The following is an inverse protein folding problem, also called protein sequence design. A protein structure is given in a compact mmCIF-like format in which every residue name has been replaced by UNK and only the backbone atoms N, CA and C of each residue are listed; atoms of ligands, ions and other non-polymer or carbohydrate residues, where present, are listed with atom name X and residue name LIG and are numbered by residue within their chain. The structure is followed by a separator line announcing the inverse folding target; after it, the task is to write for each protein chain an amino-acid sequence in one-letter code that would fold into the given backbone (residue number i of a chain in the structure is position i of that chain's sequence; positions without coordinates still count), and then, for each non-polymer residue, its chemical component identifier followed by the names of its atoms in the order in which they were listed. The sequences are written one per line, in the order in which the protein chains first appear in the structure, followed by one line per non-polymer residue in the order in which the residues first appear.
data_IF_104490025382
#
_entry.id   IF_104490025382
#
_cell.length_a   1.000
_cell.length_b   1.000
_cell.length_c   1.000
_cell.angle_alpha   90.00
_cell.angle_beta   90.00
_cell.angle_gamma   90.00
#
_symmetry.space_group_name_H-M   'P 1'
#
loop_
_entity.id
_entity.type
_entity.pdbx_description
1 polymer ?
#
# COMPACT_ATOMS: atom_id res chain seq x y z
N UNK A 1 10.95 23.44 94.87
CA UNK A 1 9.62 24.37 95.36
C UNK A 1 9.78 25.08 93.64
N UNK A 2 8.79 25.39 93.12
CA UNK A 2 8.02 26.28 92.09
C UNK A 2 8.15 25.13 90.62
N UNK A 3 7.33 25.10 90.29
CA UNK A 3 6.01 24.30 88.43
C UNK A 3 6.80 24.52 87.29
N UNK A 4 6.68 23.88 86.22
CA UNK A 4 7.27 24.59 84.97
C UNK A 4 6.90 25.35 84.01
N UNK A 5 7.07 25.45 82.90
CA UNK A 5 7.51 26.15 81.98
C UNK A 5 8.12 26.00 80.40
N UNK A 6 7.11 25.46 79.72
CA UNK A 6 6.66 25.04 78.04
C UNK A 6 8.30 24.88 77.14
N UNK A 7 7.81 23.53 76.44
CA UNK A 7 8.29 23.17 74.98
C UNK A 7 8.56 24.57 73.97
N UNK A 8 9.33 23.88 73.76
CA UNK A 8 9.61 24.96 72.50
C UNK A 8 9.79 24.40 70.84
N UNK A 9 8.91 24.22 70.29
CA UNK A 9 8.85 23.34 69.26
C UNK A 9 9.67 24.42 67.79
N UNK A 10 10.45 23.29 67.29
CA UNK A 10 11.13 23.74 66.36
C UNK A 10 11.67 22.65 65.40
N UNK A 11 10.19 22.83 64.33
CA UNK A 11 10.53 21.29 63.41
C UNK A 11 11.73 21.96 62.06
N UNK A 12 12.49 20.99 61.29
CA UNK A 12 13.50 21.62 60.66
C UNK A 12 12.46 21.85 59.22
N UNK A 13 12.88 23.25 58.44
CA UNK A 13 11.93 23.49 57.72
C UNK A 13 12.86 22.48 56.45
N UNK A 14 11.95 21.41 55.70
CA UNK A 14 12.24 20.84 54.96
C UNK A 14 11.93 21.59 53.55
N UNK A 15 13.13 22.45 53.09
CA UNK A 15 12.78 23.20 51.79
C UNK A 15 12.18 22.07 50.96
N UNK A 16 11.58 21.61 49.82
CA UNK A 16 11.00 20.94 48.98
C UNK A 16 11.54 22.09 47.94
N UNK A 17 12.87 22.04 47.51
CA UNK A 17 13.27 22.21 46.28
C UNK A 17 12.22 21.34 44.79
N UNK A 18 11.50 22.17 44.31
CA UNK A 18 10.88 21.52 42.97
C UNK A 18 12.16 20.69 41.82
N UNK A 19 12.60 19.58 42.37
CA UNK A 19 13.56 18.85 41.27
C UNK A 19 12.82 19.19 39.72
N UNK A 20 13.31 19.79 39.15
CA UNK A 20 12.81 20.01 37.60
C UNK A 20 12.04 18.91 36.79
N UNK A 21 11.26 19.21 36.44
CA UNK A 21 10.51 18.54 35.14
C UNK A 21 11.32 18.08 34.34
N UNK A 22 11.88 16.87 34.09
CA UNK A 22 12.80 16.02 33.31
C UNK A 22 12.42 16.40 32.01
N UNK A 23 12.05 17.46 31.19
CA UNK A 23 11.92 17.84 30.15
C UNK A 23 13.08 17.44 29.29
N UNK A 24 12.88 15.89 28.48
CA UNK A 24 13.81 15.05 27.85
C UNK A 24 13.74 15.66 26.83
N UNK A 25 14.90 16.06 26.81
CA UNK A 25 15.41 16.91 25.21
C UNK A 25 15.28 16.45 24.35
N UNK A 26 14.80 15.47 23.55
CA UNK A 26 14.36 14.54 22.61
C UNK A 26 15.42 15.46 21.46
N UNK A 27 16.33 14.97 21.10
CA UNK A 27 17.81 15.66 20.29
C UNK A 27 16.76 16.22 19.05
N UNK A 28 17.90 17.24 18.31
CA UNK A 28 17.28 17.80 17.01
C UNK A 28 17.10 16.39 16.00
N UNK A 29 17.81 15.54 16.28
CA UNK A 29 17.86 14.14 15.48
C UNK A 29 16.89 12.77 15.34
N UNK A 30 16.07 12.94 16.55
CA UNK A 30 14.87 12.45 16.98
C UNK A 30 14.18 13.01 16.48
N UNK A 31 13.57 14.48 16.53
CA UNK A 31 12.87 15.17 15.98
C UNK A 31 12.60 15.22 14.52
N UNK A 32 13.57 15.44 13.79
CA UNK A 32 13.85 15.10 12.22
C UNK A 32 13.29 13.63 11.88
N UNK A 33 14.13 12.40 12.97
CA UNK A 33 13.40 11.21 12.31
C UNK A 33 11.96 11.33 12.71
N UNK A 34 11.44 11.50 13.46
CA UNK A 34 9.72 11.56 13.56
C UNK A 34 9.24 12.38 12.76
N UNK A 35 9.33 13.79 12.71
CA UNK A 35 8.97 13.95 11.30
C UNK A 35 8.87 13.73 9.89
N UNK A 36 10.14 12.97 9.55
CA UNK A 36 10.15 12.76 8.25
C UNK A 36 9.53 10.66 8.23
N UNK A 37 9.43 10.33 9.28
CA UNK A 37 8.38 8.98 9.50
C UNK A 37 7.05 9.82 9.25
N UNK A 38 6.84 10.79 10.16
CA UNK A 38 5.35 11.26 10.08
C UNK A 38 4.70 11.83 8.81
N UNK A 39 5.89 12.29 7.44
CA UNK A 39 6.13 12.62 6.77
C UNK A 39 5.83 11.39 5.40
N UNK A 40 7.09 10.44 5.82
CA UNK A 40 6.48 9.24 5.03
C UNK A 40 5.10 8.21 5.56
N UNK A 41 4.78 8.62 6.40
CA UNK A 41 3.05 7.98 6.76
C UNK A 41 1.91 8.78 5.79
N UNK A 42 2.19 10.28 6.21
CA UNK A 42 1.56 11.16 5.30
C UNK A 42 1.13 11.12 3.87
N UNK A 43 2.36 10.06 3.22
CA UNK A 43 2.51 10.27 2.10
C UNK A 43 2.53 8.22 1.76
N UNK A 44 2.03 8.19 2.66
CA UNK A 44 1.86 6.31 2.38
C UNK A 44 0.75 6.51 1.23
N UNK A 45 1.26 6.05 0.32
CA UNK A 45 0.14 5.60 -0.76
C UNK A 45 -0.30 4.17 -0.65
N UNK A 46 -1.38 4.13 -1.18
CA UNK A 46 -2.34 2.83 -1.35
C UNK A 46 -1.40 2.01 -1.90
N UNK A 47 -1.15 0.43 -1.69
CA UNK A 47 -0.41 -0.19 -2.41
C UNK A 47 -1.47 -0.27 -3.19
N UNK A 48 -0.80 -0.17 -4.63
CA UNK A 48 -2.01 -0.50 -5.67
C UNK A 48 -1.58 -1.48 -6.74
N UNK A 49 -2.39 -2.63 -6.39
CA UNK A 49 -2.29 -3.91 -7.06
C UNK A 49 -3.44 -2.71 -8.29
N UNK A 50 -3.11 -3.29 -9.73
CA UNK A 50 -3.51 -2.52 -10.71
C UNK A 50 -4.48 -2.12 -10.80
N UNK A 51 -5.12 -1.07 -10.42
CA UNK A 51 -6.44 -0.28 -10.22
C UNK A 51 -7.65 -0.83 -10.30
N UNK A 52 -7.45 -1.49 -12.02
CA UNK A 52 -8.73 -1.65 -12.02
C UNK A 52 -9.01 -3.48 -11.56
N UNK A 53 -8.67 -4.44 -11.26
CA UNK A 53 -8.69 -5.77 -10.35
C UNK A 53 -9.22 -5.29 -8.84
N UNK A 54 -8.40 -4.39 -8.00
CA UNK A 54 -8.71 -3.91 -6.88
C UNK A 54 -10.18 -3.08 -7.41
N UNK A 55 -10.66 -2.27 -8.25
CA UNK A 55 -11.70 -1.84 -8.42
C UNK A 55 -12.52 -3.12 -8.68
N UNK A 56 -12.87 -4.10 -9.51
CA UNK A 56 -13.84 -5.26 -9.84
C UNK A 56 -13.98 -5.78 -8.57
N UNK A 57 -12.64 -6.04 -7.84
CA UNK A 57 -13.25 -7.21 -6.46
C UNK A 57 -12.98 -6.49 -5.23
N UNK A 58 -12.84 -4.91 -4.94
CA UNK A 58 -12.39 -4.59 -4.13
C UNK A 58 -11.86 -5.40 -2.61
N UNK A 59 -10.80 -6.12 -3.21
CA UNK A 59 -10.17 -7.09 -1.96
C UNK A 59 -8.56 -6.01 -2.04
N UNK A 60 -8.03 -5.96 -0.56
CA UNK A 60 -7.00 -5.86 -0.70
C UNK A 60 -5.58 -6.16 -1.01
N UNK A 61 -4.43 -5.93 -1.83
CA UNK A 61 -3.62 -6.39 -2.77
C UNK A 61 -2.99 -7.72 -1.94
N UNK A 62 -2.88 -7.88 -0.56
CA UNK A 62 -2.83 -9.19 0.22
C UNK A 62 -3.68 -10.16 0.02
N UNK A 63 -4.72 -10.10 -0.07
CA UNK A 63 -5.73 -11.38 -0.76
C UNK A 63 -5.22 -12.01 -1.88
N UNK A 64 -4.86 -11.35 -2.71
CA UNK A 64 -4.00 -11.97 -4.11
C UNK A 64 -2.75 -12.20 -3.92
N UNK A 65 -1.51 -11.15 -3.50
CA UNK A 65 0.10 -11.91 -3.71
C UNK A 65 0.56 -12.00 -1.73
N UNK A 66 1.28 -12.59 -1.72
CA UNK A 66 2.03 -12.88 -0.74
C UNK A 66 3.43 -11.96 -0.52
N UNK A 67 4.13 -12.09 -2.01
CA UNK A 67 4.97 -11.25 -2.34
C UNK A 67 4.85 -10.99 -3.68
N UNK A 68 4.90 -10.10 -4.15
CA UNK A 68 4.82 -9.52 -5.59
C UNK A 68 6.06 -10.35 -6.16
N UNK A 69 6.23 -11.29 -7.70
CA UNK A 69 5.07 -12.05 -8.63
C UNK A 69 4.28 -12.99 -7.76
N UNK A 70 4.31 -13.77 -6.79
CA UNK A 70 3.48 -14.56 -5.90
C UNK A 70 2.32 -14.58 -5.64
N UNK A 71 1.48 -15.71 -6.43
CA UNK A 71 -0.27 -15.12 -5.96
C UNK A 71 -0.10 -16.12 -4.39
N UNK A 72 -1.31 -16.04 -3.67
CA UNK A 72 -1.71 -16.85 -2.76
C UNK A 72 -2.85 -17.55 -3.29
N UNK A 73 -3.25 -18.63 -2.63
CA UNK A 73 -4.25 -19.43 -3.00
C UNK A 73 -5.52 -18.96 -3.99
N UNK A 74 -5.64 -17.98 -3.40
CA UNK A 74 -7.10 -17.47 -3.63
C UNK A 74 -6.55 -16.35 -5.16
N UNK A 75 -5.36 -16.09 -5.05
CA UNK A 75 -4.96 -14.57 -6.34
C UNK A 75 -4.70 -16.19 -7.62
N UNK A 76 -4.40 -17.39 -7.13
CA UNK A 76 -4.09 -18.25 -8.31
C UNK A 76 -5.83 -18.61 -8.53
N UNK A 77 -6.52 -18.79 -7.61
CA UNK A 77 -8.07 -19.06 -7.87
C UNK A 77 -8.47 -18.21 -8.70
N UNK A 78 -8.74 -16.77 -8.61
CA UNK A 78 -8.98 -15.99 -9.22
C UNK A 78 -8.42 -15.82 -10.55
N UNK A 79 -7.17 -15.98 -11.14
CA UNK A 79 -6.53 -15.98 -12.37
C UNK A 79 -6.94 -17.44 -13.25
N UNK A 80 -7.62 -18.49 -12.57
CA UNK A 80 -7.75 -20.13 -12.92
C UNK A 80 -9.61 -19.73 -13.15
N UNK A 81 -9.97 -18.69 -12.50
CA UNK A 81 -11.52 -18.29 -13.13
C UNK A 81 -11.44 -17.10 -14.06
N UNK A 82 -10.46 -17.01 -14.09
CA UNK A 82 -10.36 -16.08 -16.11
C UNK A 82 -10.49 -14.76 -15.35
N UNK A 83 -10.13 -14.61 -14.20
CA UNK A 83 -10.52 -13.01 -14.00
C UNK A 83 -11.54 -12.19 -14.05
N UNK A 84 -12.57 -13.24 -13.62
CA UNK A 84 -13.81 -12.85 -14.26
C UNK A 84 -14.93 -12.38 -12.29
N UNK A 85 -14.32 -12.85 -11.50
CA UNK A 85 -14.82 -13.22 -10.45
C UNK A 85 -14.81 -11.25 -9.28
N UNK A 86 -16.00 -11.39 -8.72
CA UNK A 86 -15.96 -9.63 -8.21
C UNK A 86 -16.60 -10.47 -6.85
N UNK A 87 -16.13 -9.58 -6.16
CA UNK A 87 -16.48 -9.44 -4.65
C UNK A 87 -17.99 -8.86 -4.45
N UNK A 88 -19.26 -9.09 -4.91
CA UNK A 88 -20.38 -8.85 -5.08
C UNK A 88 -20.56 -8.57 -3.27
N UNK A 89 -20.15 -9.00 -2.46
CA UNK A 89 -20.56 -8.92 -1.34
C UNK A 89 -19.93 -7.52 -0.41
N UNK A 90 -18.92 -7.27 -0.79
CA UNK A 90 -18.36 -5.51 -0.36
C UNK A 90 -18.98 -4.54 -0.99
N UNK A 91 -19.76 -5.13 -2.56
CA UNK A 91 -19.95 -4.15 -3.40
C UNK A 91 -21.48 -3.74 -2.78
N UNK A 92 -22.21 -4.58 -1.75
CA UNK A 92 -23.17 -4.94 -1.82
C UNK A 92 -23.65 -3.62 -0.86
N UNK A 93 -22.82 -4.06 0.31
CA UNK A 93 -22.99 -3.16 1.58
C UNK A 93 -22.87 -1.78 0.89
N UNK A 94 -21.82 -1.90 0.25
CA UNK A 94 -21.79 -0.46 -0.73
C UNK A 94 -23.33 0.54 -1.53
N UNK A 95 -23.58 -0.70 -2.12
CA UNK A 95 -25.54 -0.37 -2.88
C UNK A 95 -25.62 0.15 -1.29
N UNK A 96 -26.28 -0.31 -0.67
CA UNK A 96 -27.34 -0.35 0.29
C UNK A 96 -27.04 0.49 1.45
N UNK A 97 -25.71 1.41 1.73
CA UNK A 97 -25.17 2.53 1.85
C UNK A 97 -25.37 3.91 1.02
N UNK A 98 -25.34 3.66 -0.13
CA UNK A 98 -24.66 4.59 -1.18
C UNK A 98 -26.30 4.81 -2.29
N UNK A 99 -27.57 4.16 -1.42
CA UNK A 99 -29.15 4.54 -1.80
C UNK A 99 -29.57 5.49 -2.15
N UNK A 100 -29.15 6.44 -2.10
CA UNK A 100 -29.50 7.86 -2.97
C UNK A 100 -28.76 8.38 -4.16
N UNK A 101 -27.82 7.14 -4.72
CA UNK A 101 -26.77 7.48 -5.71
C UNK A 101 -27.43 6.62 -6.76
N UNK A 102 -27.30 7.34 -8.18
CA UNK A 102 -27.54 6.56 -9.34
C UNK A 102 -26.95 4.90 -8.91
N UNK A 103 -28.15 3.30 -9.95
CA UNK A 103 -27.20 2.14 -9.62
C UNK A 103 -25.18 2.33 -9.90
N UNK A 104 -24.32 2.20 -9.34
CA UNK A 104 -23.01 2.15 -9.91
C UNK A 104 -22.89 0.93 -10.45
N UNK A 105 -23.32 1.30 -11.99
CA UNK A 105 -22.72 0.50 -13.00
C UNK A 105 -20.90 0.67 -13.12
N UNK A 106 -20.37 -0.34 -11.78
CA UNK A 106 -19.49 -0.50 -12.02
C UNK A 106 -18.56 -1.59 -12.97
N UNK A 107 -19.29 -1.41 -14.27
CA UNK A 107 -18.98 -2.12 -15.52
C UNK A 107 -19.04 -1.36 -16.21
N UNK A 108 -19.16 0.22 -16.05
CA UNK A 108 -19.05 1.29 -17.30
C UNK A 108 -17.68 2.00 -17.31
N UNK A 109 -17.12 1.75 -16.33
CA UNK A 109 -15.22 2.46 -16.20
C UNK A 109 -14.62 0.62 -17.02
N UNK A 110 -14.04 1.02 -17.75
CA UNK A 110 -13.41 0.38 -18.70
C UNK A 110 -12.03 -0.22 -17.70
N UNK A 111 -11.79 -1.38 -17.68
CA UNK A 111 -10.34 -2.05 -16.52
C UNK A 111 -9.02 -1.61 -16.70
N UNK A 112 -8.95 -0.09 -17.11
CA UNK A 112 -7.79 0.77 -17.35
C UNK A 112 -7.43 0.92 -16.04
N UNK A 113 -5.95 1.02 -16.17
CA UNK A 113 -5.17 2.01 -15.23
C UNK A 113 -3.60 2.09 -15.75
N UNK A 114 -2.95 3.15 -14.92
CA UNK A 114 -1.78 3.25 -15.02
C UNK A 114 -0.94 3.37 -14.08
N UNK A 115 0.33 2.78 -13.90
CA UNK A 115 1.47 3.01 -12.67
C UNK A 115 2.54 4.08 -13.46
N UNK A 116 3.07 5.09 -12.55
CA UNK A 116 4.58 5.62 -12.64
C UNK A 116 4.82 5.26 -11.36
N UNK A 117 6.30 4.58 -11.98
CA UNK A 117 7.60 4.81 -10.64
C UNK A 117 8.59 5.49 -10.92
N UNK A 118 8.81 6.16 -9.77
CA UNK A 118 9.98 7.00 -9.39
C UNK A 118 11.12 6.18 -8.29
N UNK A 119 12.07 6.61 -8.68
CA UNK A 119 13.56 5.54 -7.18
C UNK A 119 14.20 6.90 -6.93
N UNK A 120 14.54 7.42 -5.77
CA UNK A 120 15.53 7.49 -5.44
C UNK A 120 16.40 6.80 -4.54
N UNK A 121 17.82 7.12 -4.88
CA UNK A 121 19.11 6.37 -4.20
C UNK A 121 19.85 6.94 -3.86
N UNK A 122 20.19 6.95 -2.36
CA UNK A 122 21.81 7.75 -1.96
C UNK A 122 22.37 7.02 -1.60
N UNK A 123 23.97 6.77 -1.70
CA UNK A 123 24.62 6.27 -1.08
C UNK A 123 25.88 7.14 -0.89
N UNK A 124 26.19 6.82 0.76
CA UNK A 124 27.45 7.47 1.19
C UNK A 124 28.92 7.01 0.29
N UNK A 125 29.73 7.54 0.01
CA UNK A 125 30.82 7.67 -0.76
C UNK A 125 30.51 6.51 -1.83
N UNK A 126 29.70 6.72 -2.38
CA UNK A 126 29.27 5.70 -3.81
C UNK A 126 29.60 6.65 -5.37
N UNK A 127 30.05 5.84 -6.18
CA UNK A 127 30.80 6.19 -7.53
C UNK A 127 29.72 7.20 -8.15
N UNK A 128 29.47 7.95 -8.85
CA UNK A 128 28.48 9.05 -9.69
C UNK A 128 28.29 7.89 -10.39
N UNK A 129 28.74 6.63 -11.23
CA UNK A 129 29.04 5.62 -12.26
C UNK A 129 27.64 4.81 -11.56
N UNK A 130 27.28 4.77 -10.62
CA UNK A 130 26.64 3.15 -9.65
C UNK A 130 25.09 3.63 -9.68
N UNK A 131 24.90 5.29 -10.10
CA UNK A 131 23.66 5.50 -10.52
C UNK A 131 23.44 6.06 -11.75
N UNK A 132 22.19 5.74 -12.73
CA UNK A 132 21.90 6.22 -13.99
C UNK A 132 21.77 7.32 -14.26
N UNK A 133 21.56 8.07 -15.41
CA UNK A 133 21.29 9.46 -15.57
C UNK A 133 21.02 9.89 -14.88
N UNK A 134 21.48 11.06 -13.59
CA UNK A 134 21.44 11.62 -13.12
C UNK A 134 22.44 11.67 -11.56
N UNK A 135 23.47 11.08 -11.45
CA UNK A 135 24.09 10.91 -10.11
C UNK A 135 25.04 11.89 -10.47
N UNK A 136 25.58 12.27 -9.05
CA UNK A 136 26.83 12.92 -8.66
C UNK A 136 27.44 12.18 -7.74
N UNK A 137 29.08 12.32 -7.43
CA UNK A 137 29.48 12.05 -6.44
C UNK A 137 29.17 12.42 -5.11
N UNK A 138 29.00 11.70 -4.70
CA UNK A 138 28.37 11.59 -2.72
C UNK A 138 27.12 12.57 -2.80
N UNK A 139 26.10 12.86 -3.98
CA UNK A 139 24.93 13.15 -3.59
C UNK A 139 23.93 12.06 -4.72
N UNK A 140 23.33 11.81 -4.20
CA UNK A 140 22.59 10.79 -4.63
C UNK A 140 21.56 10.93 -6.11
N UNK A 141 20.41 9.81 -6.81
CA UNK A 141 20.44 9.93 -7.71
C UNK A 141 18.76 9.85 -8.25
N UNK A 142 17.77 10.69 -8.88
CA UNK A 142 16.93 10.55 -8.64
C UNK A 142 16.33 10.38 -9.72
N UNK A 143 15.24 9.65 -10.10
CA UNK A 143 15.37 8.86 -12.06
C UNK A 143 13.12 9.15 -11.48
N UNK A 144 13.21 9.92 -12.56
CA UNK A 144 11.87 10.53 -12.70
C UNK A 144 11.26 10.18 -14.18
N UNK A 145 9.87 9.39 -14.95
CA UNK A 145 9.78 8.32 -14.20
C UNK A 145 10.65 7.38 -14.59
N UNK A 146 11.43 6.15 -13.39
CA UNK A 146 11.86 4.99 -13.98
C UNK A 146 11.04 4.07 -15.14
N UNK A 147 9.65 4.32 -14.92
CA UNK A 147 9.06 3.61 -15.64
C UNK A 147 7.49 3.91 -15.41
N UNK A 148 7.03 3.96 -16.69
CA UNK A 148 5.53 3.93 -17.11
C UNK A 148 4.75 2.89 -16.95
N UNK A 149 3.71 2.15 -16.61
CA UNK A 149 2.78 0.85 -17.25
C UNK A 149 1.78 1.37 -17.45
N UNK A 150 0.72 0.83 -18.29
CA UNK A 150 -0.59 1.11 -18.68
C UNK A 150 -1.09 -0.69 -18.62
N UNK A 151 -2.34 -0.68 -17.54
CA UNK A 151 -2.65 -1.85 -17.55
C UNK A 151 -4.28 -1.96 -18.30
N UNK A 152 -4.57 -3.12 -18.99
CA UNK A 152 -5.68 -3.52 -18.73
C UNK A 152 -6.46 -5.04 -18.31
N UNK A 153 -6.46 -5.12 -17.50
CA UNK A 153 -7.00 -5.83 -16.25
C UNK A 153 -8.22 -5.66 -15.84
N UNK A 154 -9.11 -6.78 -16.32
CA UNK A 154 -10.27 -6.68 -16.20
C UNK A 154 -10.95 -7.85 -16.28
N UNK A 155 -12.65 -8.16 -16.19
CA UNK A 155 -13.42 -8.73 -16.95
C UNK A 155 -14.11 -8.22 -18.08
N UNK A 156 -13.81 -8.86 -18.91
CA UNK A 156 -14.59 -8.44 -20.24
C UNK A 156 -15.62 -9.31 -20.45
N UNK A 157 -15.85 -10.12 -20.64
CA UNK A 157 -17.49 -11.08 -21.06
C UNK A 157 -17.66 -11.50 -19.27
N UNK A 158 -18.69 -12.49 -19.21
CA UNK A 158 -19.27 -13.40 -18.52
C UNK A 158 -17.92 -14.20 -17.61
N UNK A 159 -17.44 -15.09 -18.44
CA UNK A 159 -16.56 -15.92 -18.74
C UNK A 159 -15.19 -16.06 -19.36
N UNK A 160 -14.82 -14.53 -19.78
CA UNK A 160 -13.54 -14.40 -19.96
C UNK A 160 -13.06 -12.70 -19.69
N UNK A 161 -11.95 -12.87 -18.82
CA UNK A 161 -11.27 -11.64 -18.56
C UNK A 161 -9.51 -11.15 -19.17
N UNK A 162 -9.18 -10.18 -18.83
CA UNK A 162 -7.96 -9.84 -19.23
C UNK A 162 -6.83 -9.39 -18.13
N UNK A 163 -5.79 -9.13 -18.30
CA UNK A 163 -4.85 -9.19 -17.88
C UNK A 163 -3.66 -8.47 -18.97
N UNK A 164 -4.10 -7.06 -19.50
CA UNK A 164 -3.01 -7.05 -19.77
C UNK A 164 -1.75 -5.86 -19.48
N UNK A 165 -0.25 -5.99 -19.08
CA UNK A 165 0.51 -4.76 -18.80
C UNK A 165 1.62 -4.45 -19.57
N UNK A 166 1.87 -3.24 -20.17
CA UNK A 166 2.74 -2.43 -21.16
C UNK A 166 3.17 -1.49 -20.16
N UNK A 167 4.93 -1.99 -20.63
CA UNK A 167 5.88 -0.68 -19.80
C UNK A 167 6.45 -0.27 -20.25
N UNK A 168 6.65 0.86 -20.21
CA UNK A 168 7.60 2.04 -20.79
C UNK A 168 9.01 2.50 -19.96
N UNK A 169 9.98 2.22 -20.46
CA UNK A 169 10.87 2.72 -19.54
C UNK A 169 12.20 3.82 -19.93
N UNK A 170 12.90 4.16 -19.07
CA UNK A 170 13.12 5.46 -19.39
C UNK A 170 14.67 5.69 -20.65
N UNK A 171 14.52 3.89 -21.15
CA UNK A 171 15.72 4.06 -22.19
C UNK A 171 15.01 4.40 -23.54
N UNK A 172 13.33 4.85 -23.39
CA UNK A 172 12.72 4.53 -24.85
C UNK A 172 11.78 3.32 -25.21
N UNK A 173 12.62 2.39 -24.71
CA UNK A 173 11.80 0.78 -25.37
C UNK A 173 10.46 0.36 -24.16
N UNK A 174 9.56 -0.34 -25.31
CA UNK A 174 7.98 -0.79 -24.41
C UNK A 174 8.07 -1.80 -24.24
N UNK A 175 8.35 -2.33 -23.45
CA UNK A 175 7.95 -4.21 -22.69
C UNK A 175 6.69 -4.49 -22.82
N UNK A 176 6.04 -5.98 -22.59
CA UNK A 176 5.00 -6.10 -22.66
C UNK A 176 5.52 -7.75 -21.97
N UNK A 177 4.76 -7.72 -20.62
CA UNK A 177 5.42 -9.32 -19.49
C UNK A 177 4.27 -9.31 -18.80
N UNK A 178 3.84 -11.00 -18.42
CA UNK A 178 3.01 -11.24 -18.01
C UNK A 178 1.41 -11.22 -18.24
N UNK A 179 1.15 -10.78 -19.68
CA UNK A 179 -0.22 -10.71 -20.42
C UNK A 179 -0.66 -11.79 -20.48
N UNK A 180 -1.80 -11.78 -20.60
CA UNK A 180 -2.92 -12.88 -20.65
C UNK A 180 -4.21 -12.44 -20.49
N UNK A 181 -4.54 -13.06 -21.22
CA UNK A 181 -6.63 -13.44 -21.63
C UNK A 181 -6.62 -14.84 -21.33
N UNK A 182 -7.73 -14.75 -20.71
CA UNK A 182 -8.61 -16.38 -19.99
C UNK A 182 -9.70 -15.96 -19.50
N UNK A 183 -10.13 -17.44 -20.56
CA UNK A 183 -11.54 -18.05 -20.44
C UNK A 183 -11.72 -19.10 -19.64
N UNK A 184 -12.81 -19.43 -18.87
CA UNK A 184 -13.57 -19.93 -17.71
C UNK A 184 -14.25 -20.41 -17.57
N UNK A 185 -14.76 -21.26 -17.29
CA UNK A 185 -16.51 -21.74 -17.24
C UNK A 185 -16.46 -23.04 -16.31
N UNK A 186 -17.69 -22.87 -15.05
CA UNK A 186 -17.93 -23.48 -14.39
C UNK A 186 -19.14 -24.35 -14.06
N UNK A 187 -18.74 -26.01 -13.72
CA UNK A 187 -19.74 -26.85 -14.00
C UNK A 187 -19.77 -27.36 -12.60
N UNK A 188 -20.93 -27.70 -12.07
CA UNK A 188 -20.95 -28.21 -10.54
C UNK A 188 -20.78 -30.61 -11.39
N UNK A 189 -20.11 -30.57 -10.67
CA UNK A 189 -20.19 -32.17 -10.78
C UNK A 189 -21.38 -32.66 -9.49
N UNK A 190 -21.67 -34.00 -10.33
CA UNK A 190 -22.41 -34.81 -9.44
C UNK A 190 -22.19 -34.79 -7.77
N UNK A 191 -21.06 -35.07 -7.49
CA UNK A 191 -20.20 -35.11 -6.39
C UNK A 191 -20.32 -33.38 -5.31
N UNK A 192 -21.13 -32.66 -6.11
CA UNK A 192 -21.05 -31.26 -5.91
C UNK A 192 -19.89 -30.30 -5.37
N UNK A 193 -18.41 -30.80 -6.31
CA UNK A 193 -17.55 -30.35 -6.46
C UNK A 193 -17.85 -29.20 -7.67
N UNK A 194 -17.05 -28.21 -7.72
CA UNK A 194 -16.99 -27.31 -8.98
C UNK A 194 -15.60 -27.69 -9.98
N UNK A 195 -16.03 -28.26 -11.11
CA UNK A 195 -14.87 -27.94 -11.68
C UNK A 195 -14.86 -26.80 -12.95
N UNK A 196 -13.76 -26.00 -13.01
CA UNK A 196 -13.53 -25.18 -13.66
C UNK A 196 -12.48 -25.51 -14.83
N UNK A 197 -13.11 -25.19 -16.23
CA UNK A 197 -12.26 -25.31 -17.43
C UNK A 197 -12.57 -24.39 -18.12
N UNK A 198 -11.74 -24.19 -19.18
CA UNK A 198 -11.49 -23.24 -20.41
C UNK A 198 -9.93 -23.37 -21.09
#
# INVERSE_FOLDING_TARGET
MSHPTRARTGSPKLSIEASGMFRERFSSMERAAALALIGALAFAAPAHAVPSFARQTGWSCSVCHTIYPQLTPIGRLFKLEGYTTANLAGMQELKQKIRRMAPLELNRIPPLSVMIQVSAAWIHGGDANQFGSGGTTGQGAVEFPEQVSFFYAGRVTRNMGTFFHVTYTHTGAFDMDDSDIRWAEHQTEPDGSTLIYG
#
